data_IF_912730155042
#
_entry.id   IF_912730155042
#
_cell.length_a   1.000
_cell.length_b   1.000
_cell.length_c   1.000
_cell.angle_alpha   90.00
_cell.angle_beta   90.00
_cell.angle_gamma   90.00
#
_symmetry.space_group_name_H-M   'P 1'
#
loop_
_entity.id
_entity.type
_entity.pdbx_description
1 polymer ?
#
# COMPACT_ATOMS: atom_id res chain seq x y z
N UNK A 1 -34.47 0.85 1.39
CA UNK A 1 -33.75 1.08 0.02
C UNK A 1 -32.01 1.16 0.28
N UNK A 2 -31.38 0.12 0.00
CA UNK A 2 -29.99 -0.14 0.38
C UNK A 2 -28.80 0.37 -1.34
N UNK A 3 -28.84 1.15 -1.89
CA UNK A 3 -28.14 1.53 -2.56
C UNK A 3 -26.62 1.09 -2.47
N UNK A 4 -26.47 -0.80 -2.20
CA UNK A 4 -24.74 -1.18 -2.36
C UNK A 4 -24.44 -0.64 -3.77
N UNK A 5 -23.53 0.36 -3.50
CA UNK A 5 -22.45 0.82 -4.78
C UNK A 5 -21.74 -0.52 -5.57
N UNK A 6 -22.04 -0.99 -6.67
CA UNK A 6 -21.59 -1.73 -7.37
C UNK A 6 -19.76 -2.00 -7.04
N UNK A 7 -19.10 -3.31 -7.00
CA UNK A 7 -17.88 -3.09 -6.84
C UNK A 7 -17.04 -2.54 -8.42
N UNK A 8 -17.20 -2.55 -9.46
CA UNK A 8 -16.78 -1.58 -10.79
C UNK A 8 -17.03 -0.40 -10.45
N UNK A 9 -17.65 0.14 -9.56
CA UNK A 9 -17.59 1.79 -9.22
C UNK A 9 -16.67 2.04 -8.02
N UNK A 10 -16.48 1.79 -7.18
CA UNK A 10 -15.70 1.36 -6.16
C UNK A 10 -14.50 1.42 -6.68
N UNK A 11 -13.42 0.31 -7.68
CA UNK A 11 -12.96 -0.27 -8.41
C UNK A 11 -12.54 1.32 -9.48
N UNK A 12 -13.30 1.77 -9.77
CA UNK A 12 -12.96 2.56 -10.97
C UNK A 12 -12.58 4.22 -10.20
N UNK A 13 -12.91 4.56 -8.89
CA UNK A 13 -13.25 5.53 -8.11
C UNK A 13 -11.69 5.23 -7.65
N UNK A 14 -10.97 4.51 -6.47
CA UNK A 14 -9.99 3.94 -6.06
C UNK A 14 -9.37 3.81 -7.20
N UNK A 15 -9.41 3.75 -8.60
CA UNK A 15 -8.01 3.56 -9.31
C UNK A 15 -7.64 5.18 -9.70
N UNK A 16 -9.10 5.65 -10.23
CA UNK A 16 -8.75 7.27 -10.28
C UNK A 16 -8.61 7.66 -8.97
N UNK A 17 -8.43 8.19 -8.06
CA UNK A 17 -8.15 8.72 -7.14
C UNK A 17 -6.32 8.30 -6.88
N UNK A 18 -6.11 7.03 -6.75
CA UNK A 18 -4.60 6.26 -6.73
C UNK A 18 -3.86 6.73 -8.10
N UNK A 19 -4.61 7.30 -9.03
CA UNK A 19 -3.57 7.58 -10.51
C UNK A 19 -3.23 9.27 -9.87
N UNK A 20 -4.61 9.77 -9.41
CA UNK A 20 -4.44 11.29 -9.30
C UNK A 20 -3.57 11.36 -8.33
N UNK A 21 -3.40 10.65 -6.97
CA UNK A 21 -2.39 11.25 -5.92
C UNK A 21 -1.09 11.21 -6.26
N UNK A 22 -1.10 9.72 -7.00
CA UNK A 22 0.37 9.60 -7.53
C UNK A 22 0.93 10.98 -8.77
N UNK A 23 0.22 10.81 -9.59
CA UNK A 23 0.48 12.14 -10.29
C UNK A 23 0.47 13.55 -9.33
N UNK A 24 -0.01 13.79 -8.55
CA UNK A 24 0.20 14.88 -7.64
C UNK A 24 1.32 14.51 -7.09
N UNK A 25 1.97 13.20 -6.56
CA UNK A 25 3.11 13.01 -5.65
C UNK A 25 3.96 13.20 -6.90
N UNK A 26 4.24 12.69 -8.10
CA UNK A 26 5.18 12.93 -8.72
C UNK A 26 5.60 14.69 -9.22
N UNK A 27 4.41 15.04 -9.83
CA UNK A 27 4.52 16.78 -10.06
C UNK A 27 4.71 17.40 -8.82
N UNK A 28 5.14 17.34 -7.38
CA UNK A 28 5.15 18.21 -6.47
C UNK A 28 6.42 17.85 -5.63
N UNK A 29 6.64 16.36 -5.57
CA UNK A 29 7.76 16.02 -4.78
C UNK A 29 8.86 15.47 -5.75
N UNK A 30 8.91 15.03 -6.77
CA UNK A 30 9.80 14.39 -7.43
C UNK A 30 10.26 15.38 -8.74
N UNK A 31 10.68 16.40 -8.06
CA UNK A 31 11.22 17.82 -8.85
C UNK A 31 12.59 17.18 -9.26
N UNK A 32 13.02 18.40 -10.31
CA UNK A 32 14.44 18.08 -11.07
C UNK A 32 15.69 18.45 -9.68
N UNK A 33 15.35 19.31 -8.70
CA UNK A 33 15.43 19.96 -7.66
C UNK A 33 16.09 18.91 -6.78
N UNK A 34 14.89 18.11 -6.50
CA UNK A 34 15.41 16.70 -5.63
C UNK A 34 15.84 15.25 -6.25
N UNK A 35 15.91 15.31 -7.69
CA UNK A 35 16.82 14.66 -8.25
C UNK A 35 17.83 14.65 -8.37
N UNK A 36 18.53 15.72 -8.27
CA UNK A 36 20.01 16.67 -8.52
C UNK A 36 20.75 16.66 -7.13
N UNK A 37 19.60 16.71 -5.85
CA UNK A 37 20.22 17.02 -4.58
C UNK A 37 20.78 15.04 -4.57
N UNK A 38 19.64 14.05 -4.70
CA UNK A 38 19.94 12.92 -4.84
C UNK A 38 21.00 12.33 -5.24
N UNK A 39 21.34 12.86 -6.35
CA UNK A 39 22.45 12.04 -7.17
C UNK A 39 23.31 13.09 -7.48
N UNK A 40 23.90 13.92 -6.39
CA UNK A 40 24.69 15.17 -6.82
C UNK A 40 26.60 14.46 -6.54
N UNK A 41 26.71 13.26 -6.27
CA UNK A 41 27.79 12.68 -6.55
C UNK A 41 28.01 11.91 -8.32
N UNK A 42 27.41 12.48 -9.19
CA UNK A 42 27.14 11.66 -10.48
C UNK A 42 27.13 13.18 -11.03
N UNK A 43 27.69 13.28 -12.34
CA UNK A 43 27.67 14.11 -13.56
C UNK A 43 26.54 15.07 -13.54
N UNK A 44 26.79 16.32 -13.89
CA UNK A 44 25.06 16.68 -13.82
C UNK A 44 24.56 16.27 -15.45
N UNK A 45 25.19 16.27 -16.19
CA UNK A 45 24.67 15.59 -17.88
C UNK A 45 23.76 14.36 -17.34
N UNK A 46 24.97 13.49 -16.62
CA UNK A 46 24.58 12.08 -16.70
C UNK A 46 22.77 12.34 -15.66
N UNK A 47 23.03 13.07 -14.67
CA UNK A 47 22.04 13.44 -13.73
C UNK A 47 20.87 14.05 -14.62
N UNK A 48 20.96 14.36 -15.64
CA UNK A 48 19.80 15.02 -16.61
C UNK A 48 19.29 14.18 -17.18
N UNK A 49 20.24 13.40 -18.19
CA UNK A 49 19.60 12.07 -18.53
C UNK A 49 19.19 11.06 -18.34
N UNK A 50 19.32 10.53 -16.98
CA UNK A 50 18.43 9.62 -16.02
C UNK A 50 16.97 10.62 -15.74
N UNK A 51 17.05 11.87 -15.41
CA UNK A 51 15.87 12.10 -15.06
C UNK A 51 15.10 12.54 -16.18
N UNK A 52 15.37 12.88 -17.04
CA UNK A 52 14.69 12.60 -18.77
C UNK A 52 14.68 11.48 -19.03
N UNK A 53 15.09 10.38 -18.78
CA UNK A 53 14.24 8.85 -18.89
C UNK A 53 13.43 8.61 -18.13
N UNK A 54 13.58 8.75 -16.65
CA UNK A 54 12.37 9.03 -16.12
C UNK A 54 10.90 9.43 -16.27
N UNK A 55 11.23 10.60 -16.66
CA UNK A 55 9.87 10.99 -17.09
C UNK A 55 9.37 10.64 -18.30
N UNK A 56 10.06 9.89 -19.08
CA UNK A 56 9.71 9.78 -20.72
C UNK A 56 8.79 8.61 -20.31
N UNK A 57 9.21 7.30 -19.30
CA UNK A 57 8.81 6.43 -19.01
C UNK A 57 7.59 6.58 -17.66
N UNK A 58 7.07 7.37 -17.34
CA UNK A 58 6.35 7.84 -16.43
C UNK A 58 5.27 7.01 -16.44
N UNK A 59 4.75 7.54 -17.55
CA UNK A 59 3.38 6.54 -17.64
C UNK A 59 2.95 5.58 -17.58
N UNK A 60 4.16 4.47 -17.70
CA UNK A 60 3.82 2.93 -17.47
C UNK A 60 3.50 2.75 -16.51
N UNK A 61 4.10 3.36 -15.58
CA UNK A 61 3.48 3.40 -14.09
C UNK A 61 2.39 3.73 -13.69
N UNK A 62 1.57 4.83 -14.24
CA UNK A 62 0.41 4.92 -14.02
C UNK A 62 -0.57 3.86 -14.19
N UNK A 63 -0.24 3.46 -15.79
CA UNK A 63 -0.99 2.13 -16.72
C UNK A 63 -0.97 1.22 -15.65
N UNK A 64 -0.29 0.54 -14.41
CA UNK A 64 0.84 -0.27 -13.60
C UNK A 64 -0.50 -0.37 -12.54
N UNK A 65 -0.81 0.62 -12.23
CA UNK A 65 -1.55 1.23 -11.02
C UNK A 65 -2.40 0.19 -10.75
N UNK A 66 -3.64 0.43 -11.80
CA UNK A 66 -4.87 -0.06 -11.98
C UNK A 66 -4.86 -1.79 -11.56
N UNK A 67 -3.46 -2.51 -12.40
CA UNK A 67 -3.43 -3.75 -12.73
C UNK A 67 -2.76 -4.09 -11.35
N UNK A 68 -2.56 -3.31 -10.46
CA UNK A 68 -1.61 -3.80 -9.59
C UNK A 68 -2.91 -3.89 -8.23
N UNK A 69 -3.84 -2.87 -7.82
CA UNK A 69 -4.78 -2.62 -7.32
C UNK A 69 -5.89 -4.29 -7.68
N UNK A 70 -5.80 -4.07 -8.93
CA UNK A 70 -6.62 -5.13 -9.04
C UNK A 70 -6.12 -6.37 -8.84
N UNK A 71 -5.09 -6.99 -8.84
CA UNK A 71 -4.34 -8.06 -8.26
C UNK A 71 -4.48 -8.18 -6.52
N UNK A 72 -4.22 -7.05 -6.15
CA UNK A 72 -4.02 -6.87 -4.84
C UNK A 72 -5.60 -6.69 -4.31
N UNK A 73 -6.36 -6.29 -4.43
CA UNK A 73 -8.02 -6.68 -4.43
C UNK A 73 -8.27 -7.99 -4.38
N UNK A 74 -8.47 -8.15 -5.31
CA UNK A 74 -8.50 -9.79 -5.77
C UNK A 74 -8.01 -11.06 -4.51
N UNK A 75 -6.77 -10.63 -3.71
CA UNK A 75 -5.82 -11.73 -3.42
C UNK A 75 -6.52 -11.57 -2.02
N UNK A 76 -6.41 -10.41 -1.38
CA UNK A 76 -7.54 -9.88 -0.24
C UNK A 76 -8.99 -10.28 -0.21
N UNK A 77 -9.55 -10.52 -1.40
CA UNK A 77 -10.95 -11.23 -1.60
C UNK A 77 -11.03 -12.43 -1.30
N UNK A 78 -10.08 -13.27 -2.15
CA UNK A 78 -9.51 -14.60 -1.73
C UNK A 78 -9.53 -15.32 -0.58
N UNK A 79 -8.81 -14.50 0.48
CA UNK A 79 -8.11 -14.67 1.81
C UNK A 79 -9.53 -14.15 3.07
N UNK A 80 -10.34 -13.60 2.17
CA UNK A 80 -11.55 -12.99 3.05
C UNK A 80 -12.84 -14.52 2.67
N UNK A 81 -12.34 -15.19 1.45
CA UNK A 81 -13.56 -16.33 1.53
C UNK A 81 -12.81 -17.60 2.30
N UNK A 82 -11.21 -17.71 1.80
CA UNK A 82 -11.27 -18.75 2.92
C UNK A 82 -11.62 -18.08 4.53
N UNK A 83 -11.10 -16.86 4.85
CA UNK A 83 -11.92 -16.98 6.49
C UNK A 83 -13.61 -17.11 6.41
N UNK A 84 -14.47 -16.81 5.44
CA UNK A 84 -15.70 -17.06 5.64
C UNK A 84 -15.80 -18.67 5.33
N UNK A 85 -15.52 -19.62 5.28
CA UNK A 85 -15.27 -20.47 4.67
C UNK A 85 -15.24 -21.61 6.29
N UNK A 86 -13.86 -20.68 6.76
CA UNK A 86 -13.27 -21.85 7.97
C UNK A 86 -14.64 -21.17 9.35
N UNK A 87 -15.33 -20.13 8.79
CA UNK A 87 -16.17 -20.00 10.01
C UNK A 87 -17.21 -20.65 9.86
N UNK A 88 -17.69 -21.07 8.57
CA UNK A 88 -19.03 -21.72 8.40
C UNK A 88 -20.34 -20.97 7.23
N UNK A 89 -19.84 -20.28 7.02
CA UNK A 89 -20.57 -18.74 6.11
C UNK A 89 -19.66 -18.89 4.52
N UNK A 90 -21.07 -18.63 3.54
CA UNK A 90 -20.64 -18.54 2.37
C UNK A 90 -21.53 -17.29 2.09
N UNK A 91 -19.94 -16.52 1.50
CA UNK A 91 -20.45 -15.17 1.06
C UNK A 91 -20.16 -15.46 -0.71
N UNK A 92 -20.90 -14.64 -1.22
CA UNK A 92 -20.17 -14.23 -2.99
C UNK A 92 -18.90 -14.10 -2.78
N UNK A 93 -17.92 -14.47 -3.81
CA UNK A 93 -16.91 -13.56 -4.02
C UNK A 93 -17.32 -12.22 -4.25
N UNK A 94 -18.11 -11.52 -4.64
CA UNK A 94 -18.64 -10.15 -5.37
C UNK A 94 -18.81 -9.68 -3.87
N UNK A 95 -19.17 -9.94 -2.88
CA UNK A 95 -19.43 -9.24 -1.38
C UNK A 95 -17.98 -8.90 -0.90
N UNK A 96 -17.31 -10.26 -1.00
CA UNK A 96 -15.77 -10.16 -0.46
C UNK A 96 -14.86 -9.11 -1.12
N UNK A 97 -15.11 -9.06 -2.43
CA UNK A 97 -14.40 -8.13 -3.35
C UNK A 97 -15.23 -6.67 -3.20
N UNK A 98 -16.10 -6.42 -3.06
CA UNK A 98 -16.48 -5.46 -2.40
C UNK A 98 -16.00 -4.63 -1.30
N UNK A 99 -16.21 -5.74 -0.38
CA UNK A 99 -15.13 -5.55 1.38
C UNK A 99 -13.61 -4.68 1.36
N UNK A 100 -13.08 -5.73 0.35
CA UNK A 100 -11.89 -5.87 0.15
C UNK A 100 -11.35 -4.13 -0.95
N UNK A 101 -12.30 -4.15 -1.29
CA UNK A 101 -11.91 -2.59 -2.44
C UNK A 101 -12.62 -1.36 -1.39
N UNK A 102 -13.57 -1.43 -0.82
CA UNK A 102 -13.92 -0.79 0.32
C UNK A 102 -12.89 -0.16 1.59
N UNK A 103 -12.01 -0.99 1.94
CA UNK A 103 -11.06 -1.28 3.22
C UNK A 103 -9.50 -0.57 2.11
N UNK A 104 -9.75 -0.81 0.50
CA UNK A 104 -8.44 -0.21 -0.03
C UNK A 104 -8.18 1.46 0.28
N UNK A 105 -9.62 1.76 0.16
CA UNK A 105 -9.30 3.28 0.45
C UNK A 105 -8.41 4.00 1.98
N UNK A 106 -8.41 3.19 2.41
CA UNK A 106 -7.46 3.50 3.57
C UNK A 106 -5.99 3.70 3.45
N UNK A 107 -5.39 2.85 2.59
CA UNK A 107 -3.86 3.01 1.83
C UNK A 107 -3.91 4.38 1.16
N UNK A 108 -4.94 5.25 1.10
CA UNK A 108 -4.86 6.53 0.33
C UNK A 108 -3.87 7.55 1.17
N UNK A 109 -4.84 7.50 2.48
CA UNK A 109 -4.13 8.56 3.73
C UNK A 109 -2.74 8.13 4.08
N UNK A 110 -1.93 6.94 3.98
CA UNK A 110 -0.39 7.36 4.34
C UNK A 110 -0.09 8.15 3.15
N UNK A 111 -0.82 8.26 1.83
CA UNK A 111 0.00 9.07 0.67
C UNK A 111 -0.27 9.99 0.59
N UNK A 112 -1.27 10.61 1.28
CA UNK A 112 -1.63 12.15 1.12
C UNK A 112 -0.82 12.59 2.74
N UNK A 113 -0.81 11.69 3.66
CA UNK A 113 -0.12 12.26 4.86
C UNK A 113 1.81 12.36 4.44
N UNK A 114 2.27 11.47 3.55
CA UNK A 114 3.81 11.82 2.99
C UNK A 114 3.93 13.10 1.98
N UNK A 115 2.76 13.46 1.28
CA UNK A 115 2.67 14.31 0.57
C UNK A 115 2.73 15.60 1.45
N UNK A 116 1.63 15.43 2.13
CA UNK A 116 1.89 16.81 3.17
C UNK A 116 3.16 17.55 3.90
N UNK A 117 3.72 16.01 4.52
CA UNK A 117 4.40 16.07 5.70
C UNK A 117 6.11 16.50 4.57
N UNK A 118 6.16 16.07 2.85
CA UNK A 118 7.27 16.68 2.31
C UNK A 118 7.21 18.29 1.50
N UNK A 119 5.86 18.40 1.61
CA UNK A 119 5.58 19.99 0.88
C UNK A 119 5.74 20.83 2.43
N UNK A 120 5.19 20.75 3.48
CA UNK A 120 5.00 21.27 4.67
C UNK A 120 5.96 21.63 5.44
N UNK A 121 6.42 19.64 6.06
CA UNK A 121 7.30 20.22 7.53
C UNK A 121 8.78 20.54 6.71
N UNK A 122 9.16 19.20 5.54
CA UNK A 122 10.57 18.81 5.41
C UNK A 122 10.21 19.17 3.45
N UNK A 123 11.36 20.23 4.03
CA UNK A 123 11.18 20.80 2.18
C UNK A 123 12.34 20.73 1.41
N UNK A 124 13.41 20.47 2.58
CA UNK A 124 15.08 19.76 1.87
C UNK A 124 15.36 18.14 2.14
N UNK A 125 14.60 17.46 1.10
CA UNK A 125 14.56 16.23 1.13
C UNK A 125 15.30 15.24 -0.14
N UNK A 126 15.36 14.21 -0.27
CA UNK A 126 15.79 13.58 -1.69
C UNK A 126 15.18 12.50 -1.73
N UNK A 127 15.28 11.47 -3.00
CA UNK A 127 14.50 11.16 -3.33
C UNK A 127 14.61 9.55 -2.79
N UNK A 128 15.62 9.21 -1.89
CA UNK A 128 16.21 8.02 -0.51
C UNK A 128 14.83 8.32 0.30
N UNK A 129 15.03 9.47 0.74
CA UNK A 129 13.68 9.71 2.01
C UNK A 129 12.79 10.25 1.42
N UNK A 130 12.27 10.44 0.31
CA UNK A 130 10.56 10.04 -0.16
C UNK A 130 10.55 8.14 -0.08
N UNK A 131 11.50 7.63 -0.39
CA UNK A 131 11.27 6.41 -0.68
C UNK A 131 11.23 5.29 0.82
N UNK A 132 12.32 5.73 1.80
CA UNK A 132 12.15 5.44 3.32
C UNK A 132 11.03 6.08 4.05
N UNK A 133 10.20 7.07 3.80
CA UNK A 133 9.26 7.49 4.77
C UNK A 133 8.02 6.52 4.69
N UNK A 134 7.72 5.93 5.66
CA UNK A 134 6.82 5.52 5.94
C UNK A 134 5.74 5.70 7.15
N UNK A 135 4.86 6.78 6.78
CA UNK A 135 3.99 7.38 7.90
C UNK A 135 3.34 6.66 9.21
N UNK A 136 3.83 6.47 10.45
CA UNK A 136 2.79 6.02 11.59
C UNK A 136 3.44 4.43 11.00
N UNK A 137 4.63 4.09 10.91
CA UNK A 137 5.13 2.42 10.60
C UNK A 137 5.87 2.29 11.80
N UNK A 138 5.73 0.75 12.33
CA UNK A 138 7.00 0.52 13.39
C UNK A 138 8.48 0.79 13.05
N UNK A 139 8.39 1.02 11.96
CA UNK A 139 9.91 1.59 11.02
C UNK A 139 10.55 2.58 11.43
N UNK A 140 9.54 3.57 11.68
CA UNK A 140 10.16 4.83 12.86
C UNK A 140 10.25 5.30 13.93
N UNK A 141 10.36 3.65 14.61
CA UNK A 141 10.83 3.43 15.84
C UNK A 141 12.67 3.22 15.85
N UNK A 142 12.94 2.58 14.82
CA UNK A 142 14.31 1.97 14.65
C UNK A 142 15.16 3.13 13.74
N UNK A 143 16.56 3.38 14.09
CA UNK A 143 17.47 3.74 13.19
C UNK A 143 17.85 2.57 11.69
N UNK A 144 17.38 3.06 10.38
CA UNK A 144 17.30 2.05 9.53
C UNK A 144 19.17 1.74 9.64
N UNK A 145 20.28 1.80 9.97
CA UNK A 145 21.53 2.26 10.15
C UNK A 145 21.50 0.85 10.59
N UNK A 146 21.07 0.27 11.77
CA UNK A 146 21.27 -0.61 12.61
C UNK A 146 20.18 -1.89 12.74
N UNK A 147 19.10 -1.44 11.50
CA UNK A 147 17.95 -2.48 11.31
C UNK A 147 18.71 -3.66 10.35
N UNK A 148 18.45 -5.19 10.70
CA UNK A 148 18.90 -5.87 10.25
C UNK A 148 17.54 -5.69 8.27
N UNK A 149 18.26 -5.78 7.39
CA UNK A 149 17.09 -6.16 5.85
C UNK A 149 15.74 -6.51 6.69
N UNK A 150 16.40 -8.00 6.74
CA UNK A 150 15.19 -9.02 6.99
C UNK A 150 13.90 -8.16 7.73
N UNK A 151 14.12 -7.12 8.74
CA UNK A 151 12.97 -6.43 9.30
C UNK A 151 12.30 -5.40 8.77
N UNK A 152 13.23 -4.40 7.60
CA UNK A 152 12.48 -3.04 7.49
C UNK A 152 11.42 -3.74 6.68
N UNK A 153 10.82 -4.64 5.95
CA UNK A 153 9.87 -4.73 5.49
C UNK A 153 8.38 -5.08 6.39
N UNK A 154 8.49 -6.35 7.07
CA UNK A 154 7.64 -6.24 8.31
C UNK A 154 7.66 -4.95 9.16
N UNK A 155 9.03 -3.99 9.51
CA UNK A 155 7.92 -2.97 10.34
C UNK A 155 7.35 -1.82 8.82
N UNK A 156 7.92 -1.96 8.13
CA UNK A 156 7.15 -1.20 7.11
C UNK A 156 5.55 -1.61 7.30
N UNK A 157 5.27 -3.01 7.18
CA UNK A 157 4.08 -3.07 6.86
C UNK A 157 3.30 -3.60 8.26
N UNK A 158 3.98 -3.28 9.15
CA UNK A 158 2.86 -2.77 10.47
C UNK A 158 2.98 -1.08 10.88
N UNK A 159 1.71 -0.82 10.44
CA UNK A 159 1.76 0.55 10.40
C UNK A 159 0.33 0.51 10.92
N UNK A 160 -0.21 1.93 11.45
CA UNK A 160 -1.86 2.43 11.65
C UNK A 160 -2.42 1.98 11.20
N UNK A 161 -2.21 2.20 9.81
CA UNK A 161 -3.27 2.13 8.45
C UNK A 161 -3.65 0.69 8.24
N UNK A 162 -2.54 0.06 8.48
CA UNK A 162 -2.98 -1.54 8.32
C UNK A 162 -3.61 -2.15 9.38
N UNK A 163 -3.90 -1.73 10.82
CA UNK A 163 -4.76 -1.92 11.77
C UNK A 163 -5.85 -1.31 11.60
N UNK A 164 -6.16 -0.17 10.97
CA UNK A 164 -7.21 0.19 9.94
C UNK A 164 -7.98 -1.35 9.29
N UNK A 165 -7.22 -0.82 8.34
CA UNK A 165 -7.48 -1.83 7.38
C UNK A 165 -8.34 -2.67 7.67
N UNK A 166 -7.35 -3.93 8.85
CA UNK A 166 -8.54 -5.03 9.50
C UNK A 166 -9.49 -4.82 9.73
N UNK A 167 -9.43 -4.01 10.90
CA UNK A 167 -10.86 -2.81 11.45
C UNK A 167 -11.65 -3.11 10.40
N UNK A 168 -11.74 -2.44 8.86
CA UNK A 168 -12.46 -2.16 8.17
C UNK A 168 -12.92 -3.07 7.39
N UNK A 169 -12.04 -4.28 7.48
CA UNK A 169 -12.27 -5.20 6.37
C UNK A 169 -12.89 -5.97 7.52
N UNK A 170 -13.26 -6.33 8.94
CA UNK A 170 -14.26 -6.62 9.42
C UNK A 170 -15.51 -6.43 9.50
N UNK A 171 -15.49 -5.17 9.87
CA UNK A 171 -16.81 -4.23 9.57
C UNK A 171 -17.83 -4.62 8.34
N UNK A 172 -17.13 -4.22 7.38
CA UNK A 172 -17.40 -4.86 5.76
C UNK A 172 -18.13 -6.55 6.13
N UNK A 173 -17.29 -7.29 6.36
CA UNK A 173 -17.59 -8.48 6.40
C UNK A 173 -19.20 -8.78 7.34
N UNK A 174 -18.98 -7.95 8.86
CA UNK A 174 -20.26 -7.92 9.18
C UNK A 174 -21.64 -7.38 8.91
N UNK A 175 -21.42 -6.40 7.61
CA UNK A 175 -22.29 -5.76 7.04
C UNK A 175 -22.71 -6.34 5.64
N UNK A 176 -21.69 -7.00 5.23
CA UNK A 176 -22.20 -8.31 4.29
C UNK A 176 -22.86 -9.67 4.95
N UNK A 177 -23.04 -10.05 6.16
CA UNK A 177 -23.47 -11.26 6.96
C UNK A 177 -24.70 -10.66 7.40
N UNK A 178 -24.87 -9.39 8.07
CA UNK A 178 -25.43 -9.03 9.31
C UNK A 178 -25.70 -9.82 9.95
N UNK A 179 -24.32 -9.74 10.90
CA UNK A 179 -23.73 -10.51 11.85
C UNK A 179 -23.26 -9.64 12.71
N UNK A 180 -22.76 -9.96 14.20
CA UNK A 180 -21.80 -9.51 14.42
C UNK A 180 -20.23 -9.19 14.45
N UNK A 181 -20.14 -7.69 14.75
CA UNK A 181 -18.60 -7.47 14.66
C UNK A 181 -17.55 -8.84 14.69
N UNK A 182 -17.98 -9.47 15.69
CA UNK A 182 -16.67 -10.73 16.30
C UNK A 182 -16.77 -11.56 15.32
N UNK A 183 -17.95 -11.82 14.78
CA UNK A 183 -17.33 -12.78 13.66
C UNK A 183 -16.66 -12.19 12.44
N UNK A 184 -16.76 -11.05 11.84
CA UNK A 184 -15.96 -9.93 10.89
C UNK A 184 -14.54 -9.93 11.37
N UNK A 185 -13.94 -10.11 12.38
CA UNK A 185 -13.05 -10.27 13.33
C UNK A 185 -12.54 -11.79 12.68
N UNK A 186 -13.17 -12.78 13.45
CA UNK A 186 -12.63 -14.04 13.10
C UNK A 186 -12.57 -14.42 11.90
N UNK A 187 -12.79 -13.78 10.75
CA UNK A 187 -12.61 -13.98 9.39
C UNK A 187 -11.76 -13.62 9.16
N UNK A 188 -11.31 -11.84 9.51
CA UNK A 188 -10.21 -11.34 9.48
C UNK A 188 -9.19 -12.00 10.00
N UNK A 189 -8.84 -12.66 10.88
CA UNK A 189 -7.89 -13.79 11.93
C UNK A 189 -7.53 -14.78 11.31
N UNK A 190 -8.66 -15.63 10.49
CA UNK A 190 -8.72 -17.15 10.17
C UNK A 190 -8.14 -16.71 8.57
N UNK A 191 -8.46 -16.05 7.89
CA UNK A 191 -7.84 -15.59 6.36
C UNK A 191 -6.98 -14.98 6.04
N UNK A 192 -7.30 -13.32 6.45
CA UNK A 192 -6.55 -12.43 6.14
C UNK A 192 -4.97 -12.14 6.72
N UNK A 193 -5.03 -12.60 7.75
CA UNK A 193 -3.90 -12.11 8.95
C UNK A 193 -3.10 -13.66 8.58
N UNK A 194 -3.54 -14.27 8.60
CA UNK A 194 -2.20 -15.60 8.34
C UNK A 194 -1.35 -15.40 6.49
N UNK A 195 -2.24 -15.05 6.18
CA UNK A 195 -2.15 -14.94 4.51
C UNK A 195 -1.17 -13.17 4.49
N UNK A 196 -1.26 -12.04 5.32
CA UNK A 196 -0.18 -11.51 5.37
C UNK A 196 1.06 -11.16 6.18
N UNK A 197 0.37 -12.79 6.79
CA UNK A 197 1.87 -13.14 7.71
C UNK A 197 3.14 -13.82 6.62
N UNK A 198 2.38 -14.49 5.69
CA UNK A 198 3.12 -15.52 5.10
C UNK A 198 3.83 -14.54 3.93
N UNK A 199 2.88 -13.51 3.33
CA UNK A 199 3.44 -12.64 2.60
C UNK A 199 4.42 -11.86 2.77
N UNK A 200 4.35 -11.59 4.35
CA UNK A 200 5.50 -10.78 4.73
C UNK A 200 6.98 -11.50 4.96
N UNK A 201 6.46 -12.84 5.56
CA UNK A 201 8.10 -13.61 5.42
C UNK A 201 8.52 -14.27 4.08
N UNK A 202 7.37 -14.00 2.93
CA UNK A 202 7.94 -14.42 1.41
C UNK A 202 9.03 -12.84 1.47
N UNK A 203 8.30 -11.78 1.59
CA UNK A 203 9.20 -10.83 0.76
C UNK A 203 10.18 -10.09 1.59
N UNK A 204 10.07 -10.79 3.25
CA UNK A 204 11.45 -10.75 4.37
C UNK A 204 12.56 -11.23 3.65
N UNK A 205 12.43 -12.75 2.84
CA UNK A 205 13.10 -13.66 2.50
C UNK A 205 13.58 -13.46 1.38
N UNK A 206 12.77 -12.73 0.31
CA UNK A 206 13.17 -12.33 -1.13
C UNK A 206 14.08 -10.94 -0.88
N UNK A 207 14.31 -10.18 -0.26
CA UNK A 207 14.61 -8.82 -0.13
C UNK A 207 16.32 -9.73 0.69
N UNK A 208 16.34 -10.23 1.33
CA UNK A 208 17.74 -10.53 2.10
C UNK A 208 18.15 -11.63 1.05
N UNK A 209 17.73 -12.28 0.26
CA UNK A 209 18.02 -13.17 -1.10
C UNK A 209 18.97 -12.39 -2.33
N UNK A 210 18.19 -11.42 -2.07
CA UNK A 210 19.05 -10.03 -3.79
C UNK A 210 19.48 -8.86 -2.80
N UNK A 211 19.99 -8.44 -1.34
CA UNK A 211 20.49 -7.88 -1.08
C UNK A 211 21.57 -8.70 -0.50
N UNK A 212 22.38 -9.56 -1.19
CA UNK A 212 23.94 -9.76 -1.07
C UNK A 212 24.53 -8.69 -0.33
N UNK A 213 24.64 -8.80 1.16
CA UNK A 213 25.95 -7.91 1.93
C UNK A 213 25.54 -6.74 2.29
N UNK A 214 25.09 -6.83 3.82
CA UNK A 214 25.32 -6.29 4.50
C UNK A 214 26.28 -7.19 5.47
#
# INVERSE_FOLDING_TARGET
MNYKLKSSHLYICLALLSIAITLIFNMLLVTKKVYFNTYSQFDNTRVEEMFDFQHKYIWIGYLLIPVWLLIKTFVVSLTLQIGTLIQGFKLKFSQTLRVALMAEFIFILPQIIKLFWFLVVQKEYTLIDLQQFYPLSALNFFSLKNLSVIFIYPFQTFNIFEVLYWITLAIGIRLELDKNVDLGIKVVFSGYIPALFLWILVIAFITVSISPLN
#
